data_IF_356642201598
#
_entry.id   IF_356642201598
#
_cell.length_a   1.000
_cell.length_b   1.000
_cell.length_c   1.000
_cell.angle_alpha   90.00
_cell.angle_beta   90.00
_cell.angle_gamma   90.00
#
_symmetry.space_group_name_H-M   'P 1'
#
loop_
_entity.id
_entity.type
_entity.pdbx_description
1 polymer ?
#
# COMPACT_ATOMS: atom_id res chain seq x y z
N UNK A 1 22.98 -16.92 -50.82
CA UNK A 1 22.98 -16.15 -49.66
C UNK A 1 21.91 -15.65 -49.10
N UNK A 2 20.85 -16.18 -48.77
CA UNK A 2 19.66 -15.53 -47.95
C UNK A 2 19.80 -14.75 -47.00
N UNK A 3 19.16 -13.81 -46.76
CA UNK A 3 19.32 -12.55 -45.70
C UNK A 3 17.92 -12.14 -45.08
N UNK A 4 18.01 -13.52 -43.90
CA UNK A 4 17.10 -13.82 -43.02
C UNK A 4 16.56 -12.38 -42.59
N UNK A 5 15.54 -11.31 -42.87
CA UNK A 5 15.04 -10.01 -42.40
C UNK A 5 14.83 -10.32 -40.66
N UNK A 6 16.03 -9.36 -40.05
CA UNK A 6 15.67 -8.98 -38.67
C UNK A 6 14.20 -8.59 -38.28
N UNK A 7 13.53 -9.89 -37.62
CA UNK A 7 12.06 -9.07 -37.24
C UNK A 7 12.35 -8.39 -36.14
N UNK A 8 12.28 -7.29 -35.76
CA UNK A 8 12.11 -6.78 -34.46
C UNK A 8 10.83 -6.74 -33.88
N UNK A 9 10.32 -7.65 -32.53
CA UNK A 9 9.18 -7.55 -32.63
C UNK A 9 9.48 -6.82 -31.42
N UNK A 10 8.08 -5.40 -30.82
CA UNK A 10 7.79 -4.58 -30.17
C UNK A 10 6.72 -5.31 -29.87
N UNK A 11 6.54 -5.52 -28.56
CA UNK A 11 5.19 -5.96 -27.89
C UNK A 11 4.72 -4.87 -26.95
N UNK A 12 3.65 -4.76 -27.10
CA UNK A 12 2.83 -3.40 -26.04
C UNK A 12 2.38 -3.79 -24.92
N UNK A 13 2.69 -4.29 -23.60
CA UNK A 13 1.64 -5.24 -23.13
C UNK A 13 0.77 -3.99 -21.77
N UNK A 14 -0.11 -4.19 -21.16
CA UNK A 14 -0.91 -3.69 -20.12
C UNK A 14 -0.30 -3.75 -18.91
N UNK A 15 -0.05 -2.54 -18.36
CA UNK A 15 0.96 -2.65 -16.77
C UNK A 15 -0.56 -2.10 -15.82
N UNK A 16 -0.89 -2.94 -14.91
CA UNK A 16 -1.90 -2.80 -13.97
C UNK A 16 -1.52 -1.23 -13.23
N UNK A 17 -1.78 -0.43 -13.39
CA UNK A 17 -1.49 0.37 -12.00
C UNK A 17 -2.60 0.31 -11.20
N UNK A 18 -2.84 -0.78 -10.56
CA UNK A 18 -3.57 -0.57 -9.59
C UNK A 18 -3.24 0.65 -8.67
N UNK A 19 -3.61 1.64 -8.89
CA UNK A 19 -3.48 2.84 -7.59
C UNK A 19 -3.71 2.35 -6.34
N UNK A 20 -2.39 2.16 -5.74
CA UNK A 20 -2.33 1.21 -4.53
C UNK A 20 -2.60 2.92 -3.85
N UNK A 21 -4.20 2.34 -3.14
CA UNK A 21 -4.73 3.09 -2.01
C UNK A 21 -3.91 3.09 -0.84
N UNK A 22 -3.04 4.38 -0.92
CA UNK A 22 -2.48 4.40 -0.05
C UNK A 22 -2.97 4.96 1.46
N UNK A 23 -3.08 3.59 2.27
CA UNK A 23 -3.65 3.56 3.45
C UNK A 23 -2.66 3.95 4.27
N UNK A 24 -3.24 4.93 4.85
CA UNK A 24 -2.61 5.38 6.22
C UNK A 24 -3.23 4.93 7.51
N UNK A 25 -1.80 4.07 8.17
CA UNK A 25 -2.49 3.54 9.51
C UNK A 25 -1.77 4.73 10.51
N UNK A 26 -2.66 4.88 11.80
CA UNK A 26 -2.20 5.42 12.47
C UNK A 26 -3.03 4.31 13.75
N UNK A 27 -1.55 5.00 14.54
CA UNK A 27 -1.62 4.47 16.21
C UNK A 27 -2.53 5.81 17.14
N UNK A 28 -3.37 5.32 17.47
CA UNK A 28 -4.30 5.78 18.84
C UNK A 28 -4.14 5.49 19.68
N UNK A 29 -3.62 6.76 20.99
CA UNK A 29 -4.20 6.57 22.40
C UNK A 29 -4.96 7.16 22.95
N UNK A 30 -5.79 6.31 23.66
CA UNK A 30 -7.64 7.16 23.33
C UNK A 30 -7.73 6.08 25.10
N UNK A 31 -8.75 6.80 25.94
CA UNK A 31 -9.56 6.19 27.29
C UNK A 31 -11.18 6.03 26.41
N UNK A 32 -11.57 4.97 27.07
CA UNK A 32 -13.42 4.98 26.65
C UNK A 32 -13.79 4.90 28.19
N UNK A 33 -14.84 5.60 28.42
CA UNK A 33 -15.39 6.05 29.19
C UNK A 33 -17.20 6.12 28.95
N UNK A 34 -18.18 5.63 29.15
CA UNK A 34 -19.55 5.76 29.29
C UNK A 34 -19.93 6.03 27.66
N UNK A 35 -19.75 4.92 26.78
CA UNK A 35 -19.78 5.08 25.56
C UNK A 35 -19.38 6.14 24.15
N UNK A 36 -18.38 6.69 25.31
CA UNK A 36 -17.53 7.90 24.55
C UNK A 36 -15.90 7.15 24.50
N UNK A 37 -15.67 7.84 23.49
CA UNK A 37 -14.20 7.41 23.22
C UNK A 37 -13.25 9.13 23.58
N UNK A 38 -12.51 9.07 24.33
CA UNK A 38 -11.79 10.57 24.13
C UNK A 38 -10.30 9.83 23.75
N UNK A 39 -10.01 10.43 22.04
CA UNK A 39 -8.68 10.74 21.84
C UNK A 39 -7.59 11.48 22.92
N UNK A 40 -6.40 10.86 22.87
CA UNK A 40 -5.54 11.50 23.48
C UNK A 40 -4.44 12.31 22.62
N UNK A 41 -4.08 11.19 21.49
CA UNK A 41 -2.65 11.48 20.89
C UNK A 41 -2.91 10.55 19.39
N UNK A 42 -2.65 11.04 18.48
CA UNK A 42 -3.14 10.40 16.94
C UNK A 42 -1.43 10.27 16.49
N UNK A 43 -0.83 9.16 15.95
CA UNK A 43 0.55 9.22 14.90
C UNK A 43 0.46 8.24 14.05
N UNK A 44 1.30 9.01 13.12
CA UNK A 44 1.54 8.00 11.95
C UNK A 44 1.97 6.77 12.40
N UNK A 45 1.77 5.01 12.06
CA UNK A 45 2.13 4.23 12.95
C UNK A 45 3.76 4.22 11.70
N UNK A 46 4.77 3.47 12.29
CA UNK A 46 6.24 3.30 12.25
C UNK A 46 5.92 1.77 11.15
N UNK A 47 6.89 1.35 10.35
CA UNK A 47 6.84 0.64 9.72
C UNK A 47 6.54 -1.13 10.87
N UNK A 48 6.88 -1.00 11.76
CA UNK A 48 7.06 -2.12 12.87
C UNK A 48 5.34 -2.26 13.25
N UNK A 49 4.90 -1.38 13.39
CA UNK A 49 3.26 -0.84 13.98
C UNK A 49 2.31 -1.89 12.72
N UNK A 50 2.94 -0.90 11.64
CA UNK A 50 2.35 -1.11 10.22
C UNK A 50 2.37 -2.61 10.20
N UNK A 51 3.55 -3.31 9.88
CA UNK A 51 3.75 -4.92 9.58
C UNK A 51 2.62 -5.70 10.86
N UNK A 52 2.71 -5.62 12.35
CA UNK A 52 1.75 -5.78 12.66
C UNK A 52 0.78 -5.63 12.82
N UNK A 53 -0.25 -4.68 12.27
CA UNK A 53 -1.70 -4.44 11.65
C UNK A 53 -2.07 -4.76 10.29
N UNK A 54 -0.99 -5.22 9.81
CA UNK A 54 -1.50 -5.93 8.00
C UNK A 54 -1.19 -7.66 8.61
N UNK A 55 -0.85 -7.90 9.65
CA UNK A 55 -0.42 -9.58 9.56
C UNK A 55 -2.21 -10.32 9.67
N UNK A 56 -2.29 -10.97 9.25
CA UNK A 56 -4.03 -11.77 9.06
C UNK A 56 -4.10 -12.44 10.20
#
# INVERSE_FOLDING_TARGET
>A
MSIDPVSTQVSIGKITLATQEKKVIIVVIHTQRNQSIRLISARKANERERKRYEQP
#
